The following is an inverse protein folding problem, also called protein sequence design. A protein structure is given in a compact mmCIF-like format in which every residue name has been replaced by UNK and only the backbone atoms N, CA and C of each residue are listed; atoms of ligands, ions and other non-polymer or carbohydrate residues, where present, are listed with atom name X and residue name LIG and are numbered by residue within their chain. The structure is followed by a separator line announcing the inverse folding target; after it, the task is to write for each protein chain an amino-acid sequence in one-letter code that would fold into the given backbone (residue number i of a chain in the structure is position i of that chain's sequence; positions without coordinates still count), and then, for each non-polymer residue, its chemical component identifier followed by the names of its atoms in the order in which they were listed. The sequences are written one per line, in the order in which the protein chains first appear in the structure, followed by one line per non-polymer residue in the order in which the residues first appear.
data_IF_417147117865
#
_entry.id   IF_417147117865
#
_cell.length_a   1.000
_cell.length_b   1.000
_cell.length_c   1.000
_cell.angle_alpha   90.00
_cell.angle_beta   90.00
_cell.angle_gamma   90.00
#
_symmetry.space_group_name_H-M   'P 1'
#
loop_
_entity.id
_entity.type
_entity.pdbx_description
1 polymer ?
#
# COMPACT_ATOMS: atom_id res chain seq x y z
N UNK A 1 13.49 -11.69 -20.13
CA UNK A 1 13.05 -12.72 -18.88
C UNK A 1 14.84 -13.55 -18.54
N UNK A 2 14.93 -14.26 -19.01
CA UNK A 2 16.28 -15.10 -18.47
C UNK A 2 17.46 -14.06 -18.60
N UNK A 3 17.49 -13.32 -19.33
CA UNK A 3 18.65 -12.39 -19.37
C UNK A 3 19.15 -11.29 -17.77
N UNK A 4 17.40 -10.70 -17.68
CA UNK A 4 17.56 -10.46 -16.75
C UNK A 4 17.35 -10.82 -15.06
N UNK A 5 17.28 -12.36 -15.66
CA UNK A 5 18.15 -13.50 -13.85
C UNK A 5 19.48 -13.51 -14.25
N UNK A 6 19.93 -13.85 -15.06
CA UNK A 6 21.03 -14.00 -15.20
C UNK A 6 21.71 -12.58 -15.09
N UNK A 7 21.78 -11.40 -14.89
CA UNK A 7 21.97 -10.17 -14.47
C UNK A 7 22.04 -10.02 -12.67
N UNK A 8 20.84 -10.58 -12.58
CA UNK A 8 20.83 -10.46 -10.54
C UNK A 8 21.51 -12.17 -10.05
N UNK A 9 21.76 -12.78 -11.16
CA UNK A 9 22.62 -13.77 -10.24
C UNK A 9 23.93 -13.21 -10.33
N UNK A 10 24.55 -12.60 -11.32
CA UNK A 10 25.70 -12.11 -11.46
C UNK A 10 26.31 -10.98 -10.42
N UNK A 11 25.41 -10.22 -10.39
CA UNK A 11 25.29 -9.35 -9.22
C UNK A 11 25.48 -9.97 -7.59
N UNK A 12 24.81 -11.27 -7.41
CA UNK A 12 24.61 -11.75 -5.99
C UNK A 12 25.75 -12.55 -5.89
N UNK A 13 26.53 -13.09 -7.34
CA UNK A 13 27.97 -13.43 -7.13
C UNK A 13 28.88 -13.01 -6.93
N UNK A 14 29.13 -11.51 -6.99
CA UNK A 14 30.48 -10.50 -7.33
C UNK A 14 30.19 -9.76 -5.62
N UNK A 15 29.12 -10.01 -4.76
CA UNK A 15 29.54 -10.23 -3.57
C UNK A 15 30.37 -11.38 -2.63
N UNK A 16 30.75 -12.33 -3.12
CA UNK A 16 31.44 -13.75 -2.22
C UNK A 16 32.27 -13.21 -1.49
N UNK A 17 33.18 -12.01 -1.60
CA UNK A 17 34.74 -12.43 -0.84
C UNK A 17 34.85 -11.61 0.33
N UNK A 18 33.20 -11.23 0.94
CA UNK A 18 33.09 -10.39 1.99
C UNK A 18 33.07 -11.12 3.18
N UNK A 19 34.14 -12.42 3.20
CA UNK A 19 34.26 -13.46 4.54
C UNK A 19 34.89 -12.98 5.51
N UNK A 20 35.54 -11.60 6.57
CA UNK A 20 36.02 -11.16 7.02
C UNK A 20 35.88 -9.91 7.40
N UNK A 21 34.40 -9.48 7.32
CA UNK A 21 33.49 -8.15 8.16
C UNK A 21 32.64 -9.12 8.90
N UNK A 22 32.51 -8.18 10.07
CA UNK A 22 31.83 -8.21 11.29
C UNK A 22 30.31 -8.00 10.11
N UNK A 23 29.92 -8.13 9.70
CA UNK A 23 28.85 -7.38 8.90
C UNK A 23 27.58 -8.05 9.39
N UNK A 24 26.40 -7.33 9.29
CA UNK A 24 25.71 -7.61 9.52
C UNK A 24 24.94 -8.84 9.74
N UNK A 25 25.45 -9.83 8.76
CA UNK A 25 24.91 -11.26 8.40
C UNK A 25 26.05 -12.15 9.08
N UNK A 26 27.08 -11.61 9.50
CA UNK A 26 28.22 -12.50 10.38
C UNK A 26 27.52 -13.63 11.31
N UNK A 27 28.51 -14.58 11.87
CA UNK A 27 28.26 -15.62 12.65
C UNK A 27 28.65 -15.29 13.83
N UNK A 28 28.57 -13.87 14.30
CA UNK A 28 29.46 -13.14 15.54
C UNK A 28 29.19 -11.59 14.97
N UNK A 29 27.92 -11.03 14.84
CA UNK A 29 27.90 -9.20 14.03
C UNK A 29 27.71 -8.41 15.39
N UNK A 30 28.37 -7.28 14.86
CA UNK A 30 28.24 -6.49 16.47
C UNK A 30 27.11 -6.32 16.42
N UNK A 31 26.43 -5.99 17.12
CA UNK A 31 24.93 -5.48 17.60
C UNK A 31 24.74 -3.93 17.83
N UNK A 32 24.19 -3.78 16.63
CA UNK A 32 23.71 -2.08 16.58
C UNK A 32 22.83 -1.96 17.01
N UNK A 33 22.91 -0.23 17.46
CA UNK A 33 21.67 0.57 18.23
C UNK A 33 20.73 -0.77 19.47
N UNK A 34 21.89 -0.85 20.07
CA UNK A 34 21.21 -1.62 21.48
C UNK A 34 19.94 -1.26 22.08
N UNK A 35 20.85 0.14 22.55
CA UNK A 35 19.93 1.04 23.36
C UNK A 35 18.32 1.56 22.71
N UNK A 36 18.46 1.49 20.93
CA UNK A 36 17.17 2.02 20.49
C UNK A 36 16.07 1.28 20.91
N UNK A 37 16.22 -0.05 21.02
CA UNK A 37 14.84 -0.87 21.57
C UNK A 37 14.52 -0.31 23.02
N UNK A 38 15.17 0.79 23.71
CA UNK A 38 14.35 1.24 25.00
C UNK A 38 13.72 2.43 25.04
N UNK A 39 13.51 3.03 23.57
CA UNK A 39 13.03 4.06 23.51
C UNK A 39 11.57 4.04 23.29
N UNK A 40 10.53 4.88 23.64
CA UNK A 40 9.47 4.62 23.73
C UNK A 40 8.85 5.18 22.58
N UNK A 41 8.88 6.04 21.93
CA UNK A 41 8.90 6.49 20.50
C UNK A 41 9.58 6.62 19.88
N UNK A 42 9.54 5.93 18.73
CA UNK A 42 10.46 6.24 16.97
C UNK A 42 9.52 7.29 16.45
N UNK A 43 10.30 8.08 15.74
CA UNK A 43 9.77 8.63 14.71
C UNK A 43 10.67 8.38 13.55
N UNK A 44 10.37 8.07 12.00
CA UNK A 44 10.69 8.16 10.92
C UNK A 44 10.07 8.38 9.62
N UNK A 45 10.57 8.33 8.11
CA UNK A 45 9.74 8.31 7.74
C UNK A 45 9.78 7.49 6.41
N UNK A 46 8.93 7.19 5.62
CA UNK A 46 8.84 5.97 4.63
C UNK A 46 8.57 6.36 2.96
N UNK A 47 9.16 5.53 2.06
CA UNK A 47 8.81 5.92 0.84
C UNK A 47 8.65 4.11 -0.07
N UNK A 48 7.55 3.90 -0.68
CA UNK A 48 7.26 2.98 -1.38
C UNK A 48 6.41 3.10 -2.47
N UNK A 49 5.85 1.66 -2.87
CA UNK A 49 5.63 1.88 -4.61
C UNK A 49 4.01 1.13 -3.80
N UNK A 50 3.15 1.59 -5.14
CA UNK A 50 1.49 0.38 -4.59
C UNK A 50 0.89 0.38 -5.33
N UNK A 51 0.25 -0.48 -5.50
CA UNK A 51 -0.78 -1.31 -6.83
C UNK A 51 -1.83 -1.30 -5.95
N UNK A 52 -2.70 -0.64 -6.82
CA UNK A 52 -4.56 -0.38 -6.26
C UNK A 52 -5.05 -1.03 -7.22
N UNK A 53 -6.28 -2.04 -7.01
CA UNK A 53 -7.11 -2.60 -7.71
C UNK A 53 -8.66 -2.46 -7.31
N UNK A 54 -9.45 -2.57 -7.90
CA UNK A 54 -10.96 -2.68 -7.62
C UNK A 54 -11.51 -3.90 -7.80
N UNK A 55 -12.17 -4.55 -6.35
CA UNK A 55 -13.44 -5.16 -6.01
C UNK A 55 -14.33 -4.85 -6.30
N UNK A 56 -15.49 -5.03 -7.56
CA UNK A 56 -16.47 -4.44 -7.47
C UNK A 56 -17.32 -5.97 -7.74
N UNK A 57 -18.70 -5.82 -7.01
CA UNK A 57 -19.57 -7.04 -6.99
C UNK A 57 -20.93 -6.46 -7.47
N UNK A 58 -21.20 -7.13 -8.26
CA UNK A 58 -22.58 -6.92 -9.36
C UNK A 58 -23.69 -7.56 -8.53
N UNK A 59 -24.94 -6.82 -9.07
CA UNK A 59 -26.17 -6.95 -8.84
C UNK A 59 -26.78 -8.01 -9.74
N UNK A 60 -26.41 -7.99 -10.95
CA UNK A 60 -26.53 -9.23 -11.79
C UNK A 60 -25.41 -9.48 -12.83
N UNK A 61 -25.62 -10.79 -12.94
CA UNK A 61 -24.26 -11.80 -13.54
C UNK A 61 -24.49 -10.94 -15.15
N UNK A 62 -23.22 -10.43 -15.59
CA UNK A 62 -23.17 -9.54 -16.72
C UNK A 62 -21.67 -9.93 -17.20
N UNK A 63 -21.10 -9.20 -18.30
CA UNK A 63 -19.84 -9.04 -18.50
C UNK A 63 -18.43 -8.03 -17.24
N UNK A 64 -18.23 -8.47 -17.07
CA UNK A 64 -17.14 -8.00 -15.94
C UNK A 64 -16.26 -6.70 -16.13
N UNK A 65 -16.15 -5.75 -15.77
CA UNK A 65 -15.54 -3.88 -15.97
C UNK A 65 -14.04 -4.44 -15.74
N UNK A 66 -13.32 -4.58 -16.87
CA UNK A 66 -11.66 -5.09 -16.18
C UNK A 66 -10.84 -3.19 -15.64
N UNK A 67 -10.11 -3.75 -14.77
CA UNK A 67 -9.49 -2.63 -14.47
C UNK A 67 -7.95 -3.27 -14.49
N UNK A 68 -7.43 -2.10 -15.28
CA UNK A 68 -5.74 -2.01 -15.44
C UNK A 68 -5.52 -0.93 -14.17
N UNK A 69 -4.24 -1.57 -13.55
CA UNK A 69 -3.75 -1.29 -12.31
C UNK A 69 -2.50 -0.86 -13.31
N UNK A 70 -2.10 0.77 -12.54
CA UNK A 70 -0.80 1.17 -12.88
C UNK A 70 0.19 0.82 -11.37
N UNK A 71 1.37 0.80 -11.42
CA UNK A 71 2.56 1.02 -9.57
C UNK A 71 2.41 2.30 -9.70
N UNK A 72 1.96 3.04 -8.52
CA UNK A 72 1.89 4.13 -7.86
C UNK A 72 3.18 4.57 -6.58
N UNK A 73 3.10 5.30 -6.30
CA UNK A 73 4.05 5.44 -5.35
C UNK A 73 3.35 5.94 -3.97
N UNK A 74 4.19 6.08 -2.88
CA UNK A 74 3.59 6.61 -1.36
C UNK A 74 4.67 7.21 -0.57
N UNK A 75 4.81 8.17 0.13
CA UNK A 75 5.57 8.78 1.17
C UNK A 75 4.98 9.55 1.98
N UNK A 76 5.74 8.79 2.97
CA UNK A 76 5.02 9.59 4.34
C UNK A 76 6.01 9.30 5.76
N UNK A 77 5.32 9.81 6.68
CA UNK A 77 5.78 9.75 8.18
C UNK A 77 5.45 8.62 9.00
N UNK A 78 6.65 8.40 9.92
CA UNK A 78 6.00 7.32 11.21
C UNK A 78 6.46 7.65 12.04
N UNK A 79 5.15 7.34 13.21
CA UNK A 79 5.28 7.66 14.42
C UNK A 79 4.81 6.04 15.14
N UNK A 80 5.81 5.76 15.88
CA UNK A 80 5.69 4.16 16.58
C UNK A 80 5.99 4.75 17.78
N UNK A 81 4.65 4.27 18.32
CA UNK A 81 4.80 4.00 20.14
C UNK A 81 5.20 2.73 20.65
N UNK A 82 6.07 2.34 21.37
CA UNK A 82 6.47 1.11 22.00
C UNK A 82 5.37 0.79 23.39
N UNK A 83 4.25 -0.22 23.34
CA UNK A 83 3.34 -0.10 23.65
C UNK A 83 3.62 -1.35 25.14
N UNK A 84 4.24 -2.33 24.56
CA UNK A 84 5.14 -3.59 25.13
C UNK A 84 6.29 -3.89 24.54
N UNK A 85 7.09 -5.01 25.39
CA UNK A 85 8.51 -5.33 24.35
C UNK A 85 8.31 -5.87 22.91
N UNK A 86 6.72 -6.63 22.82
CA UNK A 86 6.85 -6.94 21.45
C UNK A 86 6.30 -6.00 20.40
N UNK A 87 4.96 -5.44 21.44
CA UNK A 87 4.42 -4.87 20.61
C UNK A 87 3.99 -2.78 20.60
N UNK A 88 3.95 -2.77 19.72
CA UNK A 88 4.22 -1.07 18.96
C UNK A 88 2.61 -0.82 18.54
N UNK A 89 2.18 0.61 18.58
CA UNK A 89 0.98 1.08 18.24
C UNK A 89 1.94 2.03 16.87
N UNK A 90 1.53 1.79 15.88
CA UNK A 90 2.47 2.49 14.90
C UNK A 90 1.08 3.67 13.41
N UNK A 91 1.84 4.48 13.63
CA UNK A 91 0.83 5.68 12.78
C UNK A 91 1.65 5.95 11.78
N UNK A 92 0.96 5.70 10.48
CA UNK A 92 2.30 6.33 9.07
C UNK A 92 1.46 7.12 8.16
N UNK A 93 0.74 8.72 8.46
CA UNK A 93 0.02 9.05 7.15
C UNK A 93 1.00 9.56 6.42
N UNK A 94 0.69 9.68 5.15
CA UNK A 94 1.50 9.77 4.22
C UNK A 94 0.27 10.37 3.11
N UNK A 95 1.25 10.45 1.47
CA UNK A 95 0.46 10.49 0.16
C UNK A 95 0.83 9.73 -0.45
N UNK A 96 -0.67 8.78 -0.79
CA UNK A 96 -0.80 8.06 -2.03
C UNK A 96 -1.03 8.68 -3.69
N UNK A 97 -0.16 8.00 -4.35
CA UNK A 97 -0.31 8.34 -5.70
C UNK A 97 -0.77 6.79 -6.44
N UNK A 98 -2.20 6.80 -7.25
CA UNK A 98 -2.34 5.90 -7.87
C UNK A 98 -3.34 6.02 -9.34
N UNK A 99 -3.26 5.27 -10.28
CA UNK A 99 -4.21 5.74 -11.44
C UNK A 99 -4.43 4.26 -11.97
N UNK A 100 -5.67 4.18 -12.56
CA UNK A 100 -6.57 3.10 -12.70
C UNK A 100 -7.23 3.53 -13.82
N UNK A 101 -7.62 2.42 -14.86
CA UNK A 101 -8.57 2.34 -16.01
C UNK A 101 -9.45 1.87 -15.91
N UNK A 102 -10.63 1.92 -15.88
CA UNK A 102 -11.90 0.92 -15.94
C UNK A 102 -12.23 0.98 -17.08
N UNK A 103 -12.28 0.11 -17.47
CA UNK A 103 -12.58 -0.60 -19.25
C UNK A 103 -14.40 -1.46 -19.22
N UNK A 104 -15.05 -0.77 -19.84
CA UNK A 104 -16.36 -1.14 -19.52
C UNK A 104 -17.03 -1.96 -21.00
N UNK A 105 -17.14 -3.06 -20.97
CA UNK A 105 -16.96 -4.24 -22.27
C UNK A 105 -18.30 -3.59 -23.29
N UNK A 106 -19.72 -2.67 -22.67
CA UNK A 106 -20.18 -2.60 -23.62
C UNK A 106 -20.35 -1.21 -24.21
N UNK A 107 -19.94 -0.95 -24.47
CA UNK A 107 -19.70 0.02 -25.20
C UNK A 107 -19.09 0.25 -26.72
N UNK A 108 -19.37 0.44 -27.59
CA UNK A 108 -18.78 1.15 -29.24
C UNK A 108 -17.60 1.76 -29.31
N UNK A 109 -18.12 3.09 -28.82
CA UNK A 109 -17.29 3.97 -28.34
C UNK A 109 -15.96 4.37 -27.18
N UNK A 110 -14.78 4.31 -27.95
CA UNK A 110 -13.66 3.96 -26.63
C UNK A 110 -14.15 5.22 -25.72
N UNK A 111 -14.17 6.24 -25.54
CA UNK A 111 -14.51 7.38 -24.64
C UNK A 111 -15.66 7.43 -23.81
N UNK A 112 -16.40 6.53 -24.16
CA UNK A 112 -17.63 5.98 -23.27
C UNK A 112 -17.39 4.56 -22.50
N UNK A 113 -16.36 3.75 -23.43
CA UNK A 113 -15.71 2.15 -22.84
C UNK A 113 -14.74 2.94 -21.90
N UNK A 114 -13.88 4.20 -21.72
CA UNK A 114 -13.26 4.07 -20.67
C UNK A 114 -13.42 4.97 -19.71
N UNK A 115 -12.62 4.90 -18.10
CA UNK A 115 -12.77 5.68 -17.30
C UNK A 115 -11.42 5.60 -16.58
N UNK A 116 -10.80 6.72 -16.54
CA UNK A 116 -9.16 7.12 -16.15
C UNK A 116 -10.00 7.45 -14.33
N UNK A 117 -9.20 6.30 -13.26
CA UNK A 117 -9.57 6.56 -12.09
C UNK A 117 -8.29 7.09 -11.04
N UNK A 118 -7.86 8.54 -11.53
CA UNK A 118 -6.24 9.20 -10.92
C UNK A 118 -6.92 8.72 -9.03
N UNK A 119 -6.23 8.87 -8.18
CA UNK A 119 -6.33 8.78 -7.19
C UNK A 119 -5.26 9.64 -6.48
N UNK A 120 -5.53 10.61 -5.85
CA UNK A 120 -4.08 10.98 -4.91
C UNK A 120 -5.03 11.05 -3.43
N UNK A 121 -4.40 10.14 -2.63
CA UNK A 121 -5.10 9.84 -1.09
C UNK A 121 -3.90 10.64 -0.45
N UNK A 122 -4.96 10.55 0.72
CA UNK A 122 -3.89 11.04 2.43
C UNK A 122 -4.30 9.75 2.93
N UNK A 123 -3.43 8.78 3.09
CA UNK A 123 -3.52 7.63 4.26
C UNK A 123 -3.32 7.96 5.33
N UNK A 124 -4.13 7.44 6.46
CA UNK A 124 -3.74 7.59 7.87
C UNK A 124 -3.95 6.46 8.22
N UNK A 125 -3.42 5.37 8.71
CA UNK A 125 -3.35 4.23 8.61
C UNK A 125 -3.14 3.96 10.43
N UNK A 126 -3.61 3.48 11.49
CA UNK A 126 -3.57 2.35 12.44
C UNK A 126 -3.04 1.45 12.41
N UNK A 127 -1.83 0.79 12.97
CA UNK A 127 -1.45 -0.21 13.14
C UNK A 127 -0.35 -0.81 14.30
N UNK A 128 -1.13 -1.71 14.85
CA UNK A 128 -0.25 -2.90 15.85
C UNK A 128 0.99 -3.57 14.65
N UNK A 129 1.98 -3.36 15.56
CA UNK A 129 3.07 -4.00 14.72
C UNK A 129 3.76 -4.78 16.06
N UNK A 130 3.81 -5.99 15.45
CA UNK A 130 4.13 -7.43 17.17
C UNK A 130 5.09 -7.54 16.50
N UNK A 131 6.53 -7.57 16.83
CA UNK A 131 7.52 -7.53 16.41
C UNK A 131 8.36 -9.38 17.62
N UNK A 132 8.89 -9.93 16.57
CA UNK A 132 9.73 -11.06 17.18
C UNK A 132 10.80 -10.66 17.79
N UNK A 133 11.16 -11.94 18.72
CA UNK A 133 12.72 -11.15 19.59
C UNK A 133 13.94 -11.09 18.13
N UNK A 134 14.92 -9.80 18.42
CA UNK A 134 15.62 -9.93 17.48
C UNK A 134 17.17 -11.10 17.71
N UNK A 135 17.17 -10.96 16.54
CA UNK A 135 18.35 -12.20 16.60
C UNK A 135 19.14 -11.46 15.17
N UNK A 136 20.66 -11.10 16.63
CA UNK A 136 21.97 -9.96 15.60
C UNK A 136 21.05 -9.01 15.48
N UNK A 137 21.37 -8.21 14.22
CA UNK A 137 20.62 -7.38 13.28
C UNK A 137 19.50 -7.21 12.73
N UNK A 138 18.61 -8.29 13.11
CA UNK A 138 17.46 -8.63 12.27
C UNK A 138 16.50 -9.06 13.46
N UNK A 139 15.30 -8.03 12.38
CA UNK A 139 14.06 -8.62 13.84
C UNK A 139 12.95 -8.42 13.08
N UNK A 140 12.04 -9.75 12.37
CA UNK A 140 10.88 -10.43 11.88
C UNK A 140 9.97 -8.99 12.80
N UNK A 141 8.34 -8.79 11.83
CA UNK A 141 7.61 -8.46 12.71
C UNK A 141 6.32 -8.58 11.43
N UNK A 142 5.28 -8.26 12.40
CA UNK A 142 4.26 -8.48 11.90
C UNK A 142 2.98 -7.14 11.89
N UNK A 143 2.26 -6.57 11.04
CA UNK A 143 1.64 -5.56 11.09
C UNK A 143 -0.03 -5.89 10.86
N UNK A 144 -1.09 -5.09 11.62
CA UNK A 144 -2.41 -5.07 11.22
C UNK A 144 -2.78 -4.03 11.79
N UNK A 145 -4.12 -3.73 11.45
CA UNK A 145 -5.03 -2.94 11.91
C UNK A 145 -6.07 -2.11 10.86
N UNK A 146 -6.41 -0.64 11.04
CA UNK A 146 -7.54 0.05 9.62
C UNK A 146 -6.51 1.30 9.57
N UNK A 147 -7.51 1.47 8.48
CA UNK A 147 -7.16 2.64 8.36
C UNK A 147 -7.81 3.62 7.34
N UNK A 148 -7.66 5.07 7.17
CA UNK A 148 -8.43 6.13 6.45
C UNK A 148 -8.06 6.73 5.69
N UNK A 149 -8.78 6.57 4.53
CA UNK A 149 -8.17 7.19 3.20
C UNK A 149 -9.02 8.48 2.37
N UNK A 150 -8.61 9.51 2.59
CA UNK A 150 -8.82 10.76 1.91
C UNK A 150 -9.01 10.88 0.67
N UNK A 151 -9.52 10.94 -0.04
CA UNK A 151 -9.28 11.06 -1.78
C UNK A 151 -9.58 12.35 -2.19
N UNK A 152 -8.70 12.84 -2.53
CA UNK A 152 -8.12 14.29 -2.94
C UNK A 152 -8.51 14.34 -4.44
N UNK A 153 -8.80 13.23 -4.96
CA UNK A 153 -9.29 13.33 -6.68
C UNK A 153 -10.59 12.76 -6.54
N UNK A 154 -11.92 12.98 -6.03
CA UNK A 154 -12.75 11.75 -5.80
C UNK A 154 -14.24 12.39 -6.70
N UNK A 155 -13.75 13.67 -6.83
CA UNK A 155 -15.20 14.16 -7.95
C UNK A 155 -16.38 13.65 -6.80
N UNK A 156 -16.35 14.16 -5.66
CA UNK A 156 -17.40 13.65 -5.07
C UNK A 156 -18.79 14.77 -4.45
N UNK A 157 -18.08 15.51 -5.10
CA UNK A 157 -18.89 16.74 -4.73
C UNK A 157 -19.26 17.49 -6.51
N UNK A 158 -18.84 16.77 -7.08
CA UNK A 158 -19.39 17.30 -8.15
C UNK A 158 -20.38 16.36 -8.89
N UNK A 159 -21.77 17.79 -9.87
CA UNK A 159 -23.35 17.61 -9.98
C UNK A 159 -23.27 16.31 -11.48
N UNK A 160 -21.97 16.55 -12.04
CA UNK A 160 -21.82 15.85 -13.63
C UNK A 160 -21.48 14.82 -12.97
N UNK A 161 -21.95 13.31 -13.64
CA UNK A 161 -21.86 12.52 -13.54
C UNK A 161 -21.34 11.19 -14.77
N UNK A 162 -21.25 10.28 -15.01
CA UNK A 162 -20.76 9.17 -16.16
C UNK A 162 -21.02 9.47 -17.55
N UNK A 163 -22.36 10.23 -17.95
CA UNK A 163 -22.63 10.91 -18.68
C UNK A 163 -21.81 12.17 -19.39
N UNK A 164 -21.87 12.74 -18.61
CA UNK A 164 -20.89 14.05 -18.57
C UNK A 164 -19.33 13.74 -18.21
N UNK A 165 -18.92 12.28 -18.39
CA UNK A 165 -17.56 11.50 -18.01
C UNK A 165 -16.92 12.04 -17.06
N UNK A 166 -17.65 12.16 -16.19
CA UNK A 166 -17.30 12.03 -14.59
C UNK A 166 -17.68 10.69 -13.91
N UNK A 167 -16.49 9.97 -13.62
CA UNK A 167 -16.37 8.79 -12.50
C UNK A 167 -16.28 9.57 -10.82
N UNK A 168 -17.65 9.64 -9.96
CA UNK A 168 -17.69 9.91 -8.61
C UNK A 168 -16.95 8.90 -7.68
N UNK A 169 -16.41 9.31 -6.80
CA UNK A 169 -16.04 8.15 -5.88
C UNK A 169 -16.12 9.19 -4.78
N UNK A 170 -16.37 7.98 -3.30
CA UNK A 170 -16.67 8.95 -2.26
C UNK A 170 -14.97 9.61 -1.37
N UNK A 171 -15.03 10.71 -1.11
CA UNK A 171 -13.44 11.13 -0.53
C UNK A 171 -13.20 10.37 0.79
N UNK A 172 -14.02 10.09 1.87
CA UNK A 172 -13.44 9.38 3.16
C UNK A 172 -13.77 7.50 2.51
N UNK A 173 -12.86 6.75 2.94
CA UNK A 173 -12.92 5.55 3.00
C UNK A 173 -12.09 4.74 4.07
N UNK A 174 -12.65 3.65 4.62
CA UNK A 174 -11.75 2.70 5.41
C UNK A 174 -11.60 1.70 4.91
N UNK A 175 -10.80 1.13 5.37
CA UNK A 175 -9.74 -0.08 4.95
C UNK A 175 -9.09 -0.99 6.09
N UNK A 176 -8.92 -2.48 6.32
CA UNK A 176 -7.99 -3.49 7.32
C UNK A 176 -6.61 -3.16 6.66
N UNK A 177 -6.05 -3.45 7.33
CA UNK A 177 -4.50 -3.70 7.03
C UNK A 177 -3.67 -4.86 7.40
N UNK A 178 -3.17 -5.82 6.41
CA UNK A 178 -2.53 -7.11 7.24
C UNK A 178 -0.76 -6.76 6.66
N UNK A 179 0.18 -6.87 7.29
CA UNK A 179 1.34 -6.98 7.14
C UNK A 179 2.32 -7.45 7.34
N UNK A 180 3.28 -7.69 6.51
CA UNK A 180 4.84 -8.25 7.22
C UNK A 180 6.25 -7.49 7.04
N UNK A 181 7.04 -7.37 7.62
CA UNK A 181 8.03 -6.99 7.32
C UNK A 181 9.39 -7.50 8.53
N UNK A 182 10.83 -6.38 8.16
CA UNK A 182 12.13 -7.15 8.80
C UNK A 182 12.65 -5.28 9.05
N UNK A 183 12.85 -5.63 10.63
CA UNK A 183 13.58 -4.37 10.81
C UNK A 183 15.18 -4.50 10.71
N UNK A 184 16.04 -4.17 9.91
CA UNK A 184 17.55 -4.35 9.55
C UNK A 184 18.14 -3.13 10.21
N UNK A 185 18.71 -3.85 11.71
CA UNK A 185 19.49 -2.76 12.81
C UNK A 185 21.00 -2.08 11.72
N UNK A 186 21.16 -1.19 11.25
CA UNK A 186 22.45 -0.50 10.69
C UNK A 186 23.11 0.20 11.67
N UNK A 187 24.48 0.47 11.44
CA UNK A 187 24.89 0.95 12.52
C UNK A 187 24.29 2.42 13.00
N UNK A 188 23.57 3.55 12.17
CA UNK A 188 23.03 4.85 12.58
C UNK A 188 21.80 5.02 12.37
N UNK A 189 21.16 4.06 11.84
CA UNK A 189 19.24 3.81 11.26
C UNK A 189 18.86 2.37 11.78
N UNK A 190 17.67 2.46 11.25
CA UNK A 190 16.57 1.22 11.39
C UNK A 190 15.88 1.50 10.03
N UNK A 191 16.75 0.31 9.03
CA UNK A 191 15.80 -0.51 7.19
C UNK A 191 14.91 -1.21 7.79
N UNK A 192 13.80 -0.99 7.20
CA UNK A 192 12.63 -1.26 8.21
C UNK A 192 11.76 -1.77 6.49
N UNK A 193 12.20 -2.70 5.22
CA UNK A 193 11.49 -3.00 4.41
C UNK A 193 9.98 -4.05 5.07
N UNK A 194 8.91 -3.39 4.06
CA UNK A 194 7.69 -4.02 4.58
C UNK A 194 6.75 -4.37 3.69
N UNK A 195 6.00 -5.46 3.40
CA UNK A 195 5.10 -6.00 2.32
C UNK A 195 3.59 -5.73 3.11
N UNK A 196 2.68 -4.99 2.81
CA UNK A 196 1.17 -5.13 3.40
C UNK A 196 -0.17 -4.78 2.38
N UNK A 197 -0.94 -5.49 2.34
CA UNK A 197 -1.86 -5.95 1.37
C UNK A 197 -3.64 -4.54 2.68
N UNK A 198 -3.99 -3.87 2.03
CA UNK A 198 -5.54 -3.06 2.31
C UNK A 198 -6.12 -3.54 1.48
N UNK A 199 -7.50 -3.73 2.08
CA UNK A 199 -8.58 -3.90 1.82
C UNK A 199 -9.29 -3.14 2.27
N UNK A 200 -10.20 -2.43 1.13
CA UNK A 200 -11.68 -1.55 1.56
C UNK A 200 -12.33 -2.39 2.15
N UNK A 201 -12.94 -1.77 3.48
CA UNK A 201 -14.31 -2.56 4.20
C UNK A 201 -15.54 -1.75 3.96
N UNK A 202 -15.48 -0.63 3.52
CA UNK A 202 -16.39 0.66 2.81
C UNK A 202 -16.86 0.59 1.30
N UNK A 203 -17.95 0.87 0.71
CA UNK A 203 -18.37 0.74 -0.42
C UNK A 203 -17.88 2.15 -1.16
N UNK A 204 -16.86 2.70 -2.38
CA UNK A 204 -16.32 4.11 -2.42
C UNK A 204 -17.01 4.66 -3.62
N UNK A 205 -18.10 3.85 -4.05
CA UNK A 205 -18.48 4.40 -5.56
C UNK A 205 -19.89 5.21 -4.68
N UNK A 206 -19.99 6.39 -5.92
CA UNK A 206 -21.09 7.16 -5.86
C UNK A 206 -21.62 6.76 -7.32
N UNK A 207 -22.67 6.34 -7.12
CA UNK A 207 -24.05 5.63 -8.57
C UNK A 207 -24.59 7.41 -9.41
N UNK A 208 -24.41 7.06 -10.13
CA UNK A 208 -24.88 7.74 -11.11
C UNK A 208 -26.61 8.35 -10.88
N UNK A 209 -27.04 9.59 -11.42
CA UNK A 209 -28.61 9.86 -11.02
C UNK A 209 -29.63 8.55 -11.59
N UNK A 210 -29.15 8.80 -12.95
CA UNK A 210 -29.87 7.46 -12.81
C UNK A 210 -29.70 6.27 -13.28
N UNK A 211 -30.54 5.14 -12.02
CA UNK A 211 -30.68 3.60 -11.27
C UNK A 211 -29.98 3.04 -12.36
N UNK A 212 -30.66 3.13 -13.97
CA UNK A 212 -30.03 2.22 -15.24
C UNK A 212 -29.23 2.61 -15.80
N UNK A 213 -27.95 3.80 -15.22
CA UNK A 213 -26.67 3.84 -16.01
C UNK A 213 -25.58 2.77 -16.15
N UNK A 214 -25.09 2.45 -17.46
CA UNK A 214 -24.80 1.48 -18.13
C UNK A 214 -23.44 1.43 -16.94
N UNK A 215 -22.95 2.51 -16.50
CA UNK A 215 -21.46 2.50 -15.84
C UNK A 215 -21.67 1.98 -14.35
N UNK A 216 -22.81 2.84 -13.66
CA UNK A 216 -22.83 1.87 -12.02
C UNK A 216 -24.31 1.69 -11.66
N UNK A 217 -25.14 1.72 -12.75
CA UNK A 217 -26.57 1.15 -12.41
C UNK A 217 -26.21 -0.83 -12.05
N UNK A 218 -25.39 -1.37 -12.52
CA UNK A 218 -25.14 -2.83 -12.16
C UNK A 218 -24.33 -3.13 -11.48
N UNK A 219 -23.48 -1.77 -10.57
CA UNK A 219 -22.72 -2.18 -9.39
C UNK A 219 -23.52 -2.39 -8.00
N UNK A 220 -22.96 -3.03 -7.78
CA UNK A 220 -23.91 -3.39 -5.95
C UNK A 220 -22.62 -2.76 -4.84
N UNK A 221 -21.37 -3.10 -4.89
CA UNK A 221 -20.05 -2.13 -4.15
C UNK A 221 -19.01 -2.30 -5.09
N UNK A 222 -18.31 -1.35 -4.69
CA UNK A 222 -17.06 -1.12 -5.10
C UNK A 222 -16.19 -0.86 -3.95
N UNK A 223 -15.21 -2.33 -3.74
CA UNK A 223 -13.79 -1.37 -2.47
C UNK A 223 -12.57 -1.90 -3.53
N UNK A 224 -11.47 -0.90 -3.09
CA UNK A 224 -10.26 -0.31 -3.43
C UNK A 224 -9.61 -1.64 -2.59
N UNK A 225 -8.70 -2.69 -3.72
CA UNK A 225 -7.52 -3.27 -2.83
C UNK A 225 -6.24 -2.86 -3.11
N UNK A 226 -5.06 -2.98 -2.14
CA UNK A 226 -3.79 -2.80 -2.79
C UNK A 226 -2.96 -3.36 -2.24
N UNK A 227 -1.60 -3.49 -2.70
CA UNK A 227 -0.63 -4.17 -1.91
C UNK A 227 0.50 -3.03 -1.95
N UNK A 228 1.23 -2.71 -1.15
CA UNK A 228 1.93 -1.86 -0.40
C UNK A 228 3.30 -2.71 0.05
N UNK A 229 4.24 -1.90 -0.83
CA UNK A 229 5.31 -1.71 -0.29
C UNK A 229 6.62 -0.72 0.14
N UNK A 230 6.63 -0.80 1.68
CA UNK A 230 6.82 0.15 1.89
C UNK A 230 8.52 -0.20 2.78
N UNK A 231 9.87 1.13 2.92
CA UNK A 231 10.80 1.39 2.83
C UNK A 231 10.83 2.41 3.89
N UNK A 232 10.87 1.72 5.00
CA UNK A 232 10.61 2.82 6.09
C UNK A 232 12.06 3.06 7.36
N UNK A 233 12.82 4.03 7.03
CA UNK A 233 13.57 4.76 7.95
C UNK A 233 13.43 5.17 9.29
N UNK A 234 13.92 4.88 10.17
CA UNK A 234 14.03 5.23 11.80
C UNK A 234 15.36 5.78 12.29
#
# INVERSE_FOLDING_TARGET
MKKIIALVLIVFALNGNAQNSKGIFSKDPIINLETWQKHRIYFGFYLGFNSYDLKIDYKTVGPDIQVDNSTGFNVGIVADVRLQEYLNLRFEPGLYYSSKILHYPNFASEKDALREVNGTYIHFPLLLKFSSLRTGNIRPYLLGGVSANLNLSSNSKSLEDNLENRFRMKSWTTNYELGFGIDIFSEYFIFSPSIRGSFGISDELIRDKDPNSPWTGNIESMKSRAVLINFTFH
#
